data_IF_657608353520
#
_entry.id   IF_657608353520
#
_cell.length_a   1.000
_cell.length_b   1.000
_cell.length_c   1.000
_cell.angle_alpha   90.00
_cell.angle_beta   90.00
_cell.angle_gamma   90.00
#
_symmetry.space_group_name_H-M   'P 1'
#
loop_
_entity.id
_entity.type
_entity.pdbx_description
1 polymer ?
#
# COMPACT_ATOMS: atom_id res chain seq x y z
N UNK A 1 0.57 30.30 -15.47
CA UNK A 1 -0.75 29.79 -14.88
C UNK A 1 -0.94 30.30 -13.24
N UNK A 2 -1.74 31.01 -13.15
CA UNK A 2 -1.63 32.49 -11.96
C UNK A 2 -2.31 31.61 -10.94
N UNK A 3 -1.13 32.15 -9.79
CA UNK A 3 -1.10 30.96 -8.47
C UNK A 3 -2.43 31.15 -7.74
N UNK A 4 -3.34 31.58 -8.09
CA UNK A 4 -4.62 31.86 -7.73
C UNK A 4 -5.86 30.36 -8.00
N UNK A 5 -5.68 29.71 -8.88
CA UNK A 5 -5.55 27.67 -8.92
C UNK A 5 -5.55 27.07 -7.88
N UNK A 6 -4.52 26.87 -7.25
CA UNK A 6 -3.82 26.41 -6.23
C UNK A 6 -5.06 26.94 -5.13
N UNK A 7 -5.41 27.85 -4.68
CA UNK A 7 -5.57 28.36 -3.55
C UNK A 7 -7.42 28.18 -3.62
N UNK A 8 -8.03 28.00 -5.07
CA UNK A 8 -9.52 27.41 -5.35
C UNK A 8 -9.83 26.03 -4.91
N UNK A 9 -8.81 25.04 -5.03
CA UNK A 9 -8.38 24.08 -4.26
C UNK A 9 -8.61 23.72 -2.98
N UNK A 10 -8.10 24.21 -2.00
CA UNK A 10 -8.17 24.61 -0.46
C UNK A 10 -9.76 25.00 -0.55
N UNK A 11 -10.14 26.45 -0.90
CA UNK A 11 -11.54 26.49 -0.68
C UNK A 11 -12.25 25.49 -0.68
N UNK A 12 -12.35 25.27 -1.68
CA UNK A 12 -13.22 24.14 -2.24
C UNK A 12 -13.19 23.11 -0.85
N UNK A 13 -12.06 22.67 -0.67
CA UNK A 13 -11.91 21.28 0.55
C UNK A 13 -12.38 21.56 1.54
N UNK A 14 -12.75 23.06 1.68
CA UNK A 14 -12.82 23.31 3.13
C UNK A 14 -14.12 23.32 3.34
N UNK A 15 -14.76 24.70 2.34
CA UNK A 15 -16.37 24.48 2.41
C UNK A 15 -16.80 22.94 1.90
N UNK A 16 -16.71 21.98 1.51
CA UNK A 16 -16.84 20.62 1.81
C UNK A 16 -16.58 20.17 3.23
N UNK A 17 -15.76 19.79 3.77
CA UNK A 17 -15.49 19.39 5.03
C UNK A 17 -16.22 19.71 6.46
N UNK A 18 -16.43 21.78 6.19
CA UNK A 18 -17.39 22.65 6.74
C UNK A 18 -18.57 21.63 6.64
N UNK A 19 -19.40 21.64 5.61
CA UNK A 19 -21.01 21.10 5.20
C UNK A 19 -20.86 19.37 5.61
N UNK A 20 -19.94 18.68 5.64
CA UNK A 20 -20.20 17.58 6.22
C UNK A 20 -20.17 17.36 7.67
N UNK A 21 -19.24 18.17 8.51
CA UNK A 21 -18.90 18.62 9.54
C UNK A 21 -20.78 19.05 10.47
N UNK A 22 -21.02 20.11 9.14
CA UNK A 22 -22.90 20.61 9.25
C UNK A 22 -23.77 19.50 9.17
N UNK A 23 -23.65 18.45 8.58
CA UNK A 23 -24.92 17.26 8.19
C UNK A 23 -24.65 16.68 9.34
N UNK A 24 -23.36 16.28 10.16
CA UNK A 24 -23.51 15.61 11.52
C UNK A 24 -23.64 16.29 13.01
N UNK A 25 -24.24 17.56 12.74
CA UNK A 25 -24.26 18.59 13.78
C UNK A 25 -24.93 18.46 15.09
N UNK A 26 -25.97 17.24 14.15
CA UNK A 26 -27.39 16.58 15.44
C UNK A 26 -26.50 15.78 16.14
N UNK A 27 -25.79 14.45 15.73
CA UNK A 27 -25.25 13.60 16.44
C UNK A 27 -23.67 14.12 17.35
N UNK A 28 -23.27 15.24 16.98
CA UNK A 28 -22.12 15.80 17.20
C UNK A 28 -23.22 16.56 19.01
N UNK A 29 -24.13 16.87 18.87
CA UNK A 29 -24.75 18.18 20.20
C UNK A 29 -25.54 16.82 20.83
N UNK A 30 -26.24 15.88 20.52
CA UNK A 30 -26.31 14.38 21.23
C UNK A 30 -25.29 13.73 22.18
N UNK A 31 -24.10 13.64 21.49
CA UNK A 31 -23.02 13.25 22.39
C UNK A 31 -22.23 14.30 22.87
N UNK A 32 -22.47 15.52 22.88
CA UNK A 32 -22.16 17.01 23.90
C UNK A 32 -22.86 17.01 24.88
N UNK A 33 -23.90 16.27 25.04
CA UNK A 33 -25.29 16.71 25.62
C UNK A 33 -25.47 15.54 26.60
N UNK A 34 -24.46 14.51 26.70
CA UNK A 34 -25.11 12.89 27.34
C UNK A 34 -24.40 13.37 28.51
N UNK A 35 -24.99 12.39 29.41
CA UNK A 35 -24.96 12.14 31.02
C UNK A 35 -23.56 13.31 31.24
N UNK A 36 -23.44 13.79 32.54
CA UNK A 36 -22.34 14.12 32.77
C UNK A 36 -21.22 13.51 33.92
N UNK A 37 -20.19 12.69 33.19
CA UNK A 37 -19.31 12.24 33.48
C UNK A 37 -18.69 13.05 35.05
N UNK A 38 -18.71 11.83 35.78
CA UNK A 38 -17.43 12.32 36.92
C UNK A 38 -15.75 12.60 36.66
N UNK A 39 -15.51 13.80 36.98
CA UNK A 39 -14.31 14.17 36.79
C UNK A 39 -13.05 13.30 37.26
N UNK A 40 -12.82 12.39 38.45
CA UNK A 40 -12.71 11.31 38.75
C UNK A 40 -12.84 9.96 37.85
N UNK A 41 -14.24 9.87 36.75
CA UNK A 41 -14.04 8.68 36.00
C UNK A 41 -13.82 9.01 34.18
N UNK A 42 -14.17 10.00 34.75
CA UNK A 42 -13.45 10.81 33.28
C UNK A 42 -11.91 10.28 33.51
N UNK A 43 -11.20 10.96 34.11
CA UNK A 43 -9.71 10.77 34.02
C UNK A 43 -9.07 9.62 34.16
N UNK A 44 -9.80 8.46 34.51
CA UNK A 44 -9.56 7.22 34.62
C UNK A 44 -9.71 6.66 32.86
N UNK A 45 -10.95 7.27 32.03
CA UNK A 45 -11.21 6.44 31.02
C UNK A 45 -10.27 7.05 29.72
N UNK A 46 -9.78 8.38 30.40
CA UNK A 46 -9.35 9.28 29.28
C UNK A 46 -7.62 8.57 29.72
N UNK A 47 -7.08 7.60 30.90
CA UNK A 47 -5.65 7.71 30.81
C UNK A 47 -6.12 6.46 30.36
N UNK A 48 -7.07 5.46 30.31
CA UNK A 48 -7.29 4.17 29.34
C UNK A 48 -7.02 4.19 28.02
N UNK A 49 -7.61 5.41 27.79
CA UNK A 49 -7.66 5.65 26.33
C UNK A 49 -5.98 6.13 25.81
N UNK A 50 -5.53 7.06 26.37
CA UNK A 50 -4.19 7.32 26.07
C UNK A 50 -3.84 6.67 26.12
N UNK A 51 -3.69 5.49 26.86
CA UNK A 51 -2.09 4.16 26.62
C UNK A 51 -2.99 3.33 25.86
N UNK A 52 -4.13 3.01 25.37
CA UNK A 52 -4.20 2.18 23.93
C UNK A 52 -3.40 3.18 22.46
N UNK A 53 -3.84 4.86 22.47
CA UNK A 53 -3.96 5.34 21.58
C UNK A 53 -2.56 5.66 21.36
N UNK A 54 -1.97 6.27 21.94
CA UNK A 54 -0.13 6.59 21.90
C UNK A 54 0.62 5.91 21.06
N UNK A 55 0.51 4.63 20.90
CA UNK A 55 1.27 3.66 20.08
C UNK A 55 0.82 3.78 18.94
N UNK A 56 -0.70 3.80 18.75
CA UNK A 56 -1.04 3.65 17.49
C UNK A 56 -0.80 5.04 16.72
N UNK A 57 -0.67 6.15 17.45
CA UNK A 57 -0.39 7.75 17.48
C UNK A 57 0.97 7.46 16.75
N UNK A 58 2.12 6.82 17.31
CA UNK A 58 3.46 6.68 16.62
C UNK A 58 3.52 5.86 15.42
N UNK A 59 2.48 4.78 15.62
CA UNK A 59 2.47 3.51 13.89
C UNK A 59 2.23 4.82 13.30
N UNK A 60 1.05 5.68 13.39
CA UNK A 60 0.25 6.89 12.56
C UNK A 60 1.63 7.77 11.91
N UNK A 61 2.21 8.54 12.46
CA UNK A 61 3.25 8.72 12.36
C UNK A 61 4.23 8.42 11.59
N UNK A 62 5.11 7.38 12.15
CA UNK A 62 5.90 6.41 11.53
C UNK A 62 5.01 6.14 10.24
N UNK A 63 4.18 5.63 10.07
CA UNK A 63 3.93 5.73 8.76
C UNK A 63 3.59 6.29 7.78
N UNK A 64 3.04 7.60 7.99
CA UNK A 64 3.06 9.08 7.06
C UNK A 64 4.59 9.32 7.31
N UNK A 65 5.30 9.28 7.83
CA UNK A 65 6.77 9.47 7.30
C UNK A 65 7.34 8.89 6.55
N UNK A 66 7.03 7.36 6.32
CA UNK A 66 7.73 6.33 5.72
C UNK A 66 7.20 6.68 4.37
N UNK A 67 5.69 7.20 3.78
CA UNK A 67 4.94 7.50 2.35
C UNK A 67 5.70 8.99 1.82
N UNK A 68 6.37 10.15 3.14
CA UNK A 68 6.55 11.65 2.57
C UNK A 68 7.95 11.75 3.14
N UNK A 69 8.42 10.88 3.52
CA UNK A 69 10.21 11.23 4.47
C UNK A 69 11.13 11.39 2.89
N UNK A 70 11.18 10.86 1.81
CA UNK A 70 11.65 10.37 0.95
C UNK A 70 11.31 12.03 0.41
N UNK A 71 10.27 12.50 0.01
CA UNK A 71 9.92 13.96 -0.50
C UNK A 71 10.34 14.74 -0.08
N UNK A 72 10.29 14.95 1.30
CA UNK A 72 10.62 16.37 2.64
C UNK A 72 12.01 16.31 2.87
N UNK A 73 12.69 15.15 2.48
CA UNK A 73 13.88 15.20 2.90
C UNK A 73 14.81 15.65 1.36
N UNK A 74 14.20 14.93 0.34
CA UNK A 74 15.01 14.92 -0.99
C UNK A 74 15.39 16.42 -1.50
N UNK A 75 14.61 17.47 -1.46
CA UNK A 75 15.35 18.67 -1.66
C UNK A 75 16.53 19.38 -0.98
N UNK A 76 16.88 18.72 0.34
CA UNK A 76 18.07 19.18 1.41
C UNK A 76 19.27 18.34 1.09
N UNK A 77 18.81 17.05 0.48
CA UNK A 77 20.22 15.54 0.35
C UNK A 77 20.50 16.16 -0.93
N UNK A 78 19.52 16.61 -2.26
CA UNK A 78 20.41 16.36 -3.54
C UNK A 78 20.47 17.89 -3.85
N UNK A 79 21.70 17.54 -4.28
CA UNK A 79 22.80 18.97 -4.49
C UNK A 79 23.37 18.78 -5.79
N UNK A 80 22.92 17.66 -6.60
CA UNK A 80 23.28 18.18 -8.02
C UNK A 80 22.46 18.28 -9.07
N UNK A 81 22.20 19.83 -9.10
CA UNK A 81 21.03 20.13 -10.03
C UNK A 81 19.27 20.55 -9.85
N UNK A 82 18.39 21.14 -10.10
CA UNK A 82 17.30 21.41 -9.56
C UNK A 82 16.66 19.81 -8.61
N UNK A 83 16.62 20.35 -7.46
CA UNK A 83 16.30 18.97 -6.79
C UNK A 83 14.39 19.07 -7.06
N UNK A 84 13.97 20.39 -7.12
CA UNK A 84 12.77 20.37 -7.44
C UNK A 84 11.86 19.78 -8.72
N UNK A 85 12.81 20.16 -9.81
CA UNK A 85 12.71 19.44 -11.10
C UNK A 85 12.53 17.51 -10.70
N UNK A 86 13.51 17.31 -10.18
CA UNK A 86 14.03 15.90 -10.20
C UNK A 86 12.55 15.49 -9.14
N UNK A 87 12.20 16.11 -7.61
CA UNK A 87 11.21 15.62 -7.33
C UNK A 87 9.86 15.42 -7.65
N UNK A 88 9.73 17.00 -8.93
CA UNK A 88 8.47 16.58 -9.58
C UNK A 88 8.58 15.69 -10.20
N UNK A 89 9.34 15.14 -11.06
CA UNK A 89 9.50 13.61 -12.16
C UNK A 89 9.11 12.33 -10.81
N UNK A 90 9.66 12.29 -10.00
CA UNK A 90 9.25 11.28 -8.65
C UNK A 90 8.22 11.54 -8.80
N UNK A 91 7.77 12.29 -8.28
CA UNK A 91 5.73 12.71 -7.72
C UNK A 91 5.25 12.16 -9.05
N UNK A 92 5.48 13.02 -10.26
CA UNK A 92 4.97 12.26 -11.31
C UNK A 92 4.07 11.16 -11.47
N UNK A 93 5.61 10.20 -11.82
CA UNK A 93 5.61 9.01 -11.65
C UNK A 93 4.95 8.02 -10.62
N UNK A 94 5.69 8.24 -9.26
CA UNK A 94 4.78 8.01 -8.15
C UNK A 94 2.83 8.06 -8.18
N UNK A 95 2.53 9.37 -8.78
CA UNK A 95 0.68 8.69 -9.07
C UNK A 95 0.56 7.83 -10.02
N UNK A 96 0.92 7.34 -10.42
CA UNK A 96 0.52 5.80 -11.56
C UNK A 96 0.96 4.84 -10.25
N UNK A 97 2.03 4.77 -9.59
CA UNK A 97 1.92 3.66 -8.44
C UNK A 97 1.17 3.79 -7.64
N UNK A 98 0.57 5.25 -7.26
CA UNK A 98 -0.93 5.44 -6.29
C UNK A 98 -1.88 4.42 -6.41
N UNK A 99 -2.15 3.92 -7.71
CA UNK A 99 -2.84 2.99 -7.91
C UNK A 99 -2.86 1.90 -7.31
N UNK A 100 -1.86 1.04 -7.17
CA UNK A 100 -1.58 -0.02 -5.92
C UNK A 100 -1.90 0.34 -4.27
N UNK A 101 -1.16 1.31 -3.68
CA UNK A 101 -1.83 2.29 -2.58
C UNK A 101 -2.92 2.66 -2.42
N UNK A 102 -3.68 2.46 -3.34
CA UNK A 102 -5.62 3.05 -3.00
C UNK A 102 -5.69 1.43 -3.35
N UNK A 103 -5.58 0.34 -4.56
CA UNK A 103 -5.89 -0.86 -3.97
C UNK A 103 -5.28 -2.05 -2.82
N UNK A 104 -4.32 -1.70 -2.04
CA UNK A 104 -4.52 -1.99 -0.40
C UNK A 104 -5.09 -1.42 0.31
N UNK A 105 -5.03 0.42 0.39
CA UNK A 105 -5.99 0.61 1.34
C UNK A 105 -7.36 0.11 1.08
N UNK A 106 -8.32 -0.13 -0.33
CA UNK A 106 -9.23 -0.21 -0.44
C UNK A 106 -9.55 -2.17 0.43
N UNK A 107 -8.34 -2.81 -0.11
CA UNK A 107 -8.91 -4.10 0.53
C UNK A 107 -8.65 -3.86 2.41
N UNK A 108 -7.94 -3.11 2.65
CA UNK A 108 -7.63 -2.86 4.34
C UNK A 108 -8.91 -2.29 4.73
N UNK A 109 -9.54 -1.13 4.63
CA UNK A 109 -10.91 -1.02 5.22
C UNK A 109 -12.09 -2.31 4.68
N UNK A 110 -12.05 -3.30 3.57
CA UNK A 110 -12.69 -3.81 3.46
C UNK A 110 -12.25 -5.14 4.55
N UNK A 111 -11.09 -5.73 4.78
CA UNK A 111 -10.62 -6.68 5.40
C UNK A 111 -10.66 -6.38 7.01
N UNK A 112 -10.09 -5.57 7.29
CA UNK A 112 -9.99 -4.83 9.11
C UNK A 112 -11.14 -5.42 9.95
N UNK A 113 -12.58 -4.85 9.46
CA UNK A 113 -13.55 -5.30 10.21
C UNK A 113 -13.54 -7.02 10.08
N UNK A 114 -13.78 -7.19 8.94
CA UNK A 114 -14.06 -8.94 8.60
C UNK A 114 -12.72 -9.66 10.04
N UNK A 115 -11.71 -9.24 10.02
CA UNK A 115 -10.81 -9.85 10.85
C UNK A 115 -10.98 -9.85 12.40
N UNK A 116 -11.25 -8.63 12.83
CA UNK A 116 -11.78 -8.23 14.14
C UNK A 116 -13.25 -9.42 14.41
N UNK A 117 -14.02 -9.13 13.20
CA UNK A 117 -15.71 -10.29 13.63
C UNK A 117 -15.30 -11.59 13.49
N UNK A 118 -14.24 -12.26 13.59
CA UNK A 118 -13.80 -13.38 12.76
C UNK A 118 -12.58 -13.77 14.34
N UNK A 119 -12.20 -12.78 15.02
CA UNK A 119 -11.16 -12.50 15.84
C UNK A 119 -11.40 -14.18 16.92
N UNK A 120 -12.91 -14.31 17.15
CA UNK A 120 -13.27 -15.03 18.21
C UNK A 120 -13.77 -16.89 17.35
N UNK A 121 -13.94 -16.97 16.04
CA UNK A 121 -13.51 -18.61 15.65
C UNK A 121 -12.56 -19.31 15.71
N UNK A 122 -12.54 -20.72 15.84
CA UNK A 122 -11.77 -21.41 15.69
C UNK A 122 -10.82 -21.55 14.55
N UNK A 123 -11.30 -21.17 13.46
CA UNK A 123 -10.86 -21.26 12.01
C UNK A 123 -10.11 -20.08 11.45
N UNK A 124 -10.10 -18.92 12.56
CA UNK A 124 -9.43 -17.71 12.50
C UNK A 124 -8.24 -17.42 11.73
N UNK A 125 -7.33 -18.69 11.97
CA UNK A 125 -5.77 -18.39 11.51
C UNK A 125 -5.53 -18.93 9.89
N UNK A 126 -6.58 -20.20 9.59
CA UNK A 126 -6.58 -20.13 8.11
C UNK A 126 -7.39 -18.87 7.46
N UNK A 127 -8.25 -18.63 7.58
CA UNK A 127 -8.46 -17.12 7.03
C UNK A 127 -8.16 -16.23 6.81
N UNK A 128 -7.01 -16.26 7.44
CA UNK A 128 -5.64 -14.69 7.61
C UNK A 128 -4.93 -15.11 6.63
N UNK A 129 -4.16 -16.67 6.28
CA UNK A 129 -3.32 -17.21 5.57
C UNK A 129 -4.02 -17.29 4.05
N UNK A 130 -5.25 -17.97 3.93
CA UNK A 130 -6.09 -17.48 2.71
C UNK A 130 -5.97 -15.87 2.29
N UNK A 131 -6.89 -14.86 2.73
CA UNK A 131 -6.75 -13.63 2.80
C UNK A 131 -5.74 -13.02 2.18
N UNK A 132 -4.10 -12.57 3.04
CA UNK A 132 -3.12 -12.68 2.29
C UNK A 132 -2.84 -13.75 1.02
N UNK A 133 -2.73 -14.68 1.01
CA UNK A 133 -2.49 -15.48 -0.45
C UNK A 133 -3.34 -14.39 -1.95
N UNK A 134 -4.79 -14.21 -1.37
CA UNK A 134 -5.59 -13.87 -2.40
C UNK A 134 -5.10 -12.14 -2.57
N UNK A 135 -5.07 -11.33 -1.40
CA UNK A 135 -4.55 -10.48 -1.46
C UNK A 135 -2.86 -10.06 -2.41
N UNK A 136 -1.93 -10.81 -2.17
CA UNK A 136 -0.95 -11.13 -2.49
C UNK A 136 -1.07 -11.39 -4.50
N UNK A 137 -1.77 -11.98 -5.02
CA UNK A 137 -2.43 -12.98 -6.53
C UNK A 137 -3.22 -11.53 -6.67
N UNK A 138 -3.71 -10.60 -6.24
CA UNK A 138 -4.57 -10.09 -6.59
C UNK A 138 -3.62 -8.90 -7.07
N UNK A 139 -2.68 -8.28 -5.70
CA UNK A 139 -2.12 -6.91 -6.31
C UNK A 139 -0.99 -7.73 -7.30
N UNK A 140 -0.40 -8.71 -7.46
CA UNK A 140 0.57 -9.38 -8.16
C UNK A 140 -0.25 -8.73 -9.71
N UNK A 141 -1.58 -9.03 -9.94
CA UNK A 141 -2.25 -9.32 -11.35
C UNK A 141 -2.37 -7.63 -11.76
N UNK A 142 -2.28 -7.22 -10.69
CA UNK A 142 -2.69 -5.62 -11.07
C UNK A 142 -1.34 -4.55 -11.12
N UNK A 143 -0.20 -5.23 -10.16
CA UNK A 143 1.31 -4.70 -10.76
C UNK A 143 1.43 -5.18 -12.34
N UNK A 144 1.34 -6.44 -12.83
CA UNK A 144 1.67 -6.67 -14.29
C UNK A 144 0.53 -5.85 -14.94
N UNK A 145 -0.28 -5.73 -14.77
CA UNK A 145 -1.53 -5.03 -15.50
C UNK A 145 -1.25 -3.53 -15.79
N UNK A 146 -0.81 -2.73 -14.72
CA UNK A 146 -0.02 -1.31 -14.59
C UNK A 146 0.91 -1.38 -15.20
N UNK A 147 2.14 -1.99 -14.76
CA UNK A 147 3.41 -2.20 -15.56
C UNK A 147 2.87 -2.51 -17.71
N UNK A 148 2.59 -3.63 -17.59
CA UNK A 148 2.41 -4.06 -19.01
C UNK A 148 1.29 -2.97 -19.64
N UNK A 149 0.58 -2.20 -19.37
CA UNK A 149 -0.15 -0.76 -20.04
C UNK A 149 0.93 0.72 -19.35
N UNK A 150 1.88 0.68 -19.25
CA UNK A 150 2.83 1.69 -18.21
C UNK A 150 2.97 2.64 -19.57
N UNK A 151 3.21 2.25 -20.89
CA UNK A 151 3.18 3.05 -21.82
C UNK A 151 2.33 3.82 -22.64
N UNK A 152 1.08 3.26 -22.35
CA UNK A 152 -0.71 3.89 -22.22
C UNK A 152 -0.43 4.85 -21.05
N UNK A 153 -0.52 4.52 -19.90
CA UNK A 153 -0.43 5.14 -18.62
C UNK A 153 0.54 6.52 -18.52
N UNK A 154 1.65 6.49 -19.50
CA UNK A 154 2.57 7.66 -19.63
C UNK A 154 1.83 8.70 -20.03
N UNK A 155 0.82 8.44 -20.94
CA UNK A 155 0.33 9.89 -21.44
C UNK A 155 -0.88 10.92 -20.62
N UNK A 156 -1.24 10.10 -19.63
CA UNK A 156 -2.04 10.99 -18.14
C UNK A 156 -1.28 11.69 -17.94
N UNK A 157 0.32 11.71 -17.92
CA UNK A 157 1.94 12.79 -17.26
C UNK A 157 2.18 13.11 -18.91
N UNK A 158 2.24 14.61 -18.11
CA UNK A 158 3.54 15.19 -19.25
C UNK A 158 4.53 14.98 -19.57
N UNK A 159 4.99 14.97 -20.65
CA UNK A 159 6.27 13.90 -21.44
C UNK A 159 7.81 14.65 -20.93
N UNK A 160 7.73 15.58 -19.99
CA UNK A 160 8.60 15.91 -19.59
C UNK A 160 8.96 15.02 -18.51
N UNK A 161 7.79 14.63 -17.66
CA UNK A 161 7.94 13.76 -16.63
C UNK A 161 8.13 12.13 -17.21
N UNK A 162 8.55 11.64 -17.92
CA UNK A 162 8.68 10.31 -18.72
C UNK A 162 9.97 9.68 -18.06
N UNK A 163 10.63 10.04 -18.22
CA UNK A 163 11.86 9.85 -17.63
C UNK A 163 11.69 9.02 -15.99
N UNK A 164 10.65 9.26 -15.59
CA UNK A 164 10.29 9.11 -14.03
C UNK A 164 9.86 7.45 -13.84
N UNK A 165 8.93 7.30 -15.20
CA UNK A 165 8.30 5.70 -15.39
C UNK A 165 9.70 4.37 -14.55
N UNK A 166 10.48 4.87 -14.54
CA UNK A 166 11.66 3.33 -14.69
C UNK A 166 11.19 3.33 -13.18
N UNK A 167 10.99 4.36 -12.56
CA UNK A 167 10.81 4.03 -10.76
C UNK A 167 9.33 3.12 -10.36
N UNK A 168 8.24 3.64 -10.99
CA UNK A 168 6.91 2.97 -11.29
C UNK A 168 7.16 1.43 -10.57
N UNK A 169 7.51 0.57 -11.48
CA UNK A 169 7.75 -0.92 -11.13
C UNK A 169 7.97 -1.04 -9.45
N UNK A 170 8.93 0.11 -9.32
CA UNK A 170 9.58 -0.47 -7.81
C UNK A 170 8.66 0.14 -6.71
N UNK A 171 8.32 1.31 -7.21
CA UNK A 171 7.18 2.15 -5.79
C UNK A 171 5.81 1.10 -5.58
N UNK A 172 5.93 0.51 -6.76
CA UNK A 172 4.56 -0.50 -6.79
C UNK A 172 4.50 -1.61 -5.91
N UNK A 173 6.21 -2.41 -6.11
CA UNK A 173 6.48 -3.24 -5.39
C UNK A 173 6.63 -2.99 -3.83
N UNK A 174 7.34 -1.90 -3.52
CA UNK A 174 7.07 -1.28 -2.37
C UNK A 174 5.69 -1.43 -2.27
N UNK A 175 4.70 -0.76 -2.28
CA UNK A 175 3.32 -0.79 -2.19
C UNK A 175 2.90 -1.80 -1.62
N UNK A 176 2.91 -3.18 -2.69
CA UNK A 176 2.52 -4.37 -2.70
C UNK A 176 3.44 -4.72 -0.88
N UNK A 177 4.66 -4.68 -0.58
CA UNK A 177 5.29 -4.88 0.70
C UNK A 177 4.37 -4.34 1.87
N UNK A 178 4.02 -3.03 1.88
CA UNK A 178 3.64 -2.71 2.85
C UNK A 178 1.87 -2.85 2.95
N UNK A 179 1.46 -3.90 1.84
CA UNK A 179 0.01 -4.11 1.88
C UNK A 179 0.26 -5.58 2.33
N UNK A 180 1.05 -6.03 2.52
CA UNK A 180 1.63 -7.56 2.85
C UNK A 180 2.12 -7.01 4.50
N UNK A 181 2.69 -6.14 4.60
CA UNK A 181 2.89 -5.41 6.74
C UNK A 181 1.65 -5.25 6.76
N UNK A 182 0.69 -4.44 6.42
CA UNK A 182 -0.73 -4.30 6.94
C UNK A 182 -1.88 -5.57 7.15
N UNK A 183 -1.25 -6.73 6.39
CA UNK A 183 -2.27 -8.09 6.57
C UNK A 183 -1.67 -8.76 7.70
N UNK A 184 0.10 -8.62 8.21
CA UNK A 184 0.77 -8.91 9.02
C UNK A 184 0.55 -8.82 10.28
N UNK A 185 0.13 -7.44 10.04
CA UNK A 185 -0.21 -6.43 11.14
C UNK A 185 -1.22 -6.79 12.44
N UNK A 186 -2.34 -7.22 11.90
CA UNK A 186 -3.15 -7.72 12.56
C UNK A 186 -2.76 -9.04 13.65
N UNK A 187 -1.72 -9.51 13.47
CA UNK A 187 -1.56 -10.59 14.83
C UNK A 187 -0.94 -9.92 16.19
N UNK A 188 -0.11 -8.32 15.86
CA UNK A 188 -0.22 -7.94 17.10
C UNK A 188 -1.75 -6.90 17.68
N UNK A 189 -2.34 -6.57 16.73
CA UNK A 189 -3.80 -5.88 17.06
C UNK A 189 -4.14 -7.03 17.70
N UNK A 190 -4.52 -8.20 17.05
CA UNK A 190 -5.03 -9.20 17.73
C UNK A 190 -4.78 -9.62 19.40
N UNK A 191 -3.65 -9.70 19.75
CA UNK A 191 -3.20 -9.75 20.80
C UNK A 191 -3.17 -8.67 21.67
N UNK A 192 -3.62 -7.13 21.39
CA UNK A 192 -3.34 -5.94 22.16
C UNK A 192 -2.22 -5.86 22.52
N UNK A 193 -1.17 -6.22 21.31
CA UNK A 193 0.14 -5.44 21.42
C UNK A 193 0.74 -4.77 20.50
N UNK A 194 -0.55 -3.37 20.22
CA UNK A 194 -0.14 -2.42 19.21
C UNK A 194 1.72 -2.04 19.31
N UNK A 195 2.11 -1.85 20.61
CA UNK A 195 3.57 -1.29 20.26
C UNK A 195 4.98 -2.02 19.27
N UNK A 196 4.12 -3.02 18.66
CA UNK A 196 5.18 -3.78 18.21
C UNK A 196 5.09 -2.85 16.77
N UNK A 197 3.68 -2.70 16.03
CA UNK A 197 3.54 -1.87 15.06
C UNK A 197 4.30 -0.75 15.20
N UNK A 198 4.58 0.08 16.68
CA UNK A 198 5.28 1.20 16.27
C UNK A 198 7.20 0.61 15.83
N UNK A 199 7.25 -0.40 16.57
CA UNK A 199 8.95 -0.55 16.59
C UNK A 199 9.41 -1.32 14.93
N UNK A 200 8.23 -1.71 14.55
CA UNK A 200 8.46 -2.76 12.96
C UNK A 200 8.37 -0.68 12.02
N UNK A 201 7.12 -0.20 12.03
CA UNK A 201 7.41 1.39 11.31
C UNK A 201 8.02 1.87 11.62
N UNK A 202 8.94 1.95 12.73
CA UNK A 202 10.27 2.87 13.13
C UNK A 202 11.64 2.47 12.26
N UNK A 203 11.52 0.70 12.73
CA UNK A 203 12.82 0.71 12.09
C UNK A 203 12.68 0.20 10.50
N UNK A 204 12.05 0.14 9.73
CA UNK A 204 11.21 0.63 8.68
C UNK A 204 11.28 1.77 8.26
N UNK A 205 10.54 3.07 8.95
CA UNK A 205 11.31 4.52 8.59
C UNK A 205 13.28 4.78 8.59
N UNK A 206 13.41 4.25 9.43
CA UNK A 206 15.00 4.16 9.63
C UNK A 206 15.90 3.90 8.73
N UNK A 207 15.40 2.58 8.02
CA UNK A 207 15.86 2.11 6.75
C UNK A 207 16.19 2.96 5.89
N UNK A 208 14.41 3.42 5.93
CA UNK A 208 14.55 4.12 4.34
C UNK A 208 14.96 5.63 4.54
N UNK A 209 14.91 6.41 5.43
CA UNK A 209 15.63 7.40 6.23
C UNK A 209 17.12 7.20 5.45
N UNK A 210 17.75 6.24 6.02
CA UNK A 210 19.25 5.70 6.24
C UNK A 210 19.53 5.76 4.55
N UNK A 211 18.93 4.58 3.64
CA UNK A 211 18.88 4.60 2.60
C UNK A 211 18.64 6.11 1.68
N UNK A 212 18.03 6.58 2.09
CA UNK A 212 17.42 8.54 1.23
C UNK A 212 19.05 9.42 1.44
N UNK A 213 19.91 9.22 2.67
CA UNK A 213 20.86 10.44 3.13
C UNK A 213 21.79 9.75 2.21
N UNK A 214 22.12 8.25 2.36
CA UNK A 214 23.29 7.56 1.69
C UNK A 214 23.43 7.77 -0.21
N UNK A 215 21.71 7.16 -0.47
CA UNK A 215 22.05 6.74 -1.83
C UNK A 215 21.47 8.25 -2.57
N UNK A 216 20.49 9.08 -2.15
CA UNK A 216 19.81 10.14 -2.75
C UNK A 216 21.20 10.97 -3.54
N UNK A 217 22.32 11.18 -2.90
CA UNK A 217 23.21 12.38 -3.72
C UNK A 217 23.49 11.59 -4.76
N UNK A 218 24.08 10.25 -4.69
CA UNK A 218 24.26 9.72 -5.80
C UNK A 218 23.75 9.47 -6.89
N UNK A 219 22.31 8.85 -6.54
CA UNK A 219 20.87 8.57 -7.58
C UNK A 219 19.77 9.29 -7.64
N UNK A 220 19.77 10.38 -6.92
CA UNK A 220 18.72 10.99 -7.26
C UNK A 220 17.48 10.56 -6.78
N UNK A 221 16.41 10.70 -7.25
CA UNK A 221 15.09 10.03 -7.13
C UNK A 221 14.79 8.56 -7.73
N UNK A 222 16.04 8.28 -7.61
CA UNK A 222 15.70 6.18 -8.11
C UNK A 222 16.20 5.81 -6.43
N UNK A 223 17.14 6.41 -5.73
CA UNK A 223 17.20 6.20 -4.24
C UNK A 223 16.20 6.20 -3.54
N UNK A 224 15.03 7.12 -3.63
CA UNK A 224 13.57 7.31 -2.99
C UNK A 224 12.73 5.75 -3.03
N UNK A 225 13.20 5.88 -4.81
CA UNK A 225 12.00 4.53 -4.69
C UNK A 225 12.37 3.41 -3.93
N UNK A 226 13.88 2.81 -4.24
CA UNK A 226 14.55 1.77 -3.61
C UNK A 226 14.33 1.85 -1.58
N UNK A 227 14.42 3.17 -0.84
CA UNK A 227 14.32 3.28 0.04
C UNK A 227 12.74 3.12 0.42
N UNK A 228 12.07 2.99 0.10
CA UNK A 228 10.71 3.07 0.43
C UNK A 228 10.61 1.18 0.06
N UNK A 229 10.79 0.53 -1.00
CA UNK A 229 11.06 -0.90 -1.21
C UNK A 229 11.75 -1.44 0.30
N UNK A 230 13.03 -1.10 0.87
CA UNK A 230 13.86 -1.10 1.82
C UNK A 230 13.29 -0.82 2.90
N UNK A 231 12.88 0.02 3.10
CA UNK A 231 12.03 0.46 4.24
C UNK A 231 10.33 -0.69 4.41
N UNK A 232 9.82 -0.73 4.17
CA UNK A 232 8.40 -1.71 3.78
C UNK A 232 8.73 -3.09 3.87
N UNK A 233 9.68 -3.12 2.85
CA UNK A 233 10.34 -4.50 3.26
C UNK A 233 10.59 -5.15 4.34
N UNK A 234 11.72 -4.21 5.09
CA UNK A 234 12.54 -4.24 6.60
C UNK A 234 10.95 -4.28 7.23
N UNK A 235 10.32 -3.66 7.35
CA UNK A 235 8.62 -3.63 8.50
C UNK A 235 8.29 -5.00 8.32
N UNK A 236 7.94 -5.46 6.75
CA UNK A 236 7.23 -6.68 6.58
C UNK A 236 7.89 -8.07 7.07
N UNK A 237 9.27 -8.11 6.34
CA UNK A 237 10.05 -9.28 7.22
C UNK A 237 9.72 -9.24 8.16
N UNK A 238 10.44 -8.28 9.50
CA UNK A 238 10.22 -8.36 10.77
C UNK A 238 8.99 -9.03 11.51
N UNK A 239 7.88 -7.92 10.39
CA UNK A 239 6.66 -8.45 11.65
C UNK A 239 6.14 -9.53 11.17
N UNK A 240 6.76 -10.38 9.75
CA UNK A 240 6.12 -12.04 9.44
C UNK A 240 7.37 -12.70 11.06
N UNK A 241 8.42 -12.73 11.07
CA UNK A 241 9.05 -13.41 12.00
C UNK A 241 8.85 -13.49 13.24
N UNK A 242 8.78 -12.14 13.71
CA UNK A 242 8.21 -12.02 14.90
C UNK A 242 6.97 -12.35 15.32
N UNK A 243 5.74 -12.18 14.34
CA UNK A 243 4.72 -12.58 14.14
C UNK A 243 4.08 -13.95 14.39
N UNK A 244 5.33 -14.77 13.66
CA UNK A 244 5.46 -16.55 13.78
C UNK A 244 5.88 -16.87 14.80
N UNK A 245 6.65 -16.23 15.75
CA UNK A 245 7.10 -16.34 17.15
C UNK A 245 6.07 -16.43 17.71
N UNK A 246 5.18 -15.39 18.42
CA UNK A 246 4.06 -14.65 18.76
C UNK A 246 2.87 -14.96 18.48
N UNK A 247 2.25 -15.22 17.55
CA UNK A 247 1.10 -15.79 17.15
C UNK A 247 1.46 -16.70 15.44
N UNK A 248 1.49 -17.77 15.58
CA UNK A 248 2.00 -18.48 14.91
C UNK A 248 0.75 -18.76 13.90
N UNK A 249 0.90 -18.26 12.05
CA UNK A 249 -0.24 -18.30 11.55
C UNK A 249 0.36 -19.10 10.25
N UNK A 250 -0.18 -20.41 10.01
CA UNK A 250 0.66 -21.29 8.51
C UNK A 250 0.06 -20.13 7.25
N UNK A 251 0.86 -19.68 7.02
CA UNK A 251 1.10 -18.86 5.73
C UNK A 251 1.43 -19.95 4.50
N UNK A 252 0.72 -19.88 3.23
CA UNK A 252 1.15 -20.70 2.53
C UNK A 252 2.34 -19.88 1.63
N UNK A 253 3.33 -19.78 2.05
CA UNK A 253 4.65 -18.89 1.63
C UNK A 253 5.41 -19.33 0.73
N UNK A 254 5.08 -21.31 0.67
CA UNK A 254 5.58 -21.38 -1.02
C UNK A 254 4.78 -20.81 -2.07
N UNK A 255 3.65 -21.04 -1.74
CA UNK A 255 2.46 -20.89 -3.38
C UNK A 255 2.59 -19.52 -3.54
N UNK A 256 2.71 -18.28 -2.04
CA UNK A 256 2.98 -17.01 -2.66
C UNK A 256 4.49 -16.98 -3.19
N UNK A 257 5.50 -17.40 -2.86
CA UNK A 257 6.19 -17.26 -3.63
C UNK A 257 6.47 -17.54 -5.18
N UNK A 258 5.35 -18.74 -5.65
CA UNK A 258 5.72 -19.23 -6.90
C UNK A 258 4.72 -18.11 -7.69
N UNK A 259 4.06 -17.21 -7.16
CA UNK A 259 3.44 -16.28 -7.73
C UNK A 259 3.94 -14.80 -7.96
N UNK A 260 4.90 -14.93 -6.99
CA UNK A 260 6.04 -13.58 -7.03
C UNK A 260 7.30 -14.05 -8.15
N UNK A 261 7.61 -14.93 -8.16
CA UNK A 261 8.61 -15.56 -8.92
C UNK A 261 7.81 -15.99 -10.47
N UNK A 262 6.60 -15.83 -11.15
CA UNK A 262 6.14 -15.79 -11.94
C UNK A 262 6.12 -14.81 -12.56
N UNK A 263 5.65 -13.93 -11.51
CA UNK A 263 4.97 -12.50 -12.04
C UNK A 263 6.30 -12.02 -12.29
N UNK A 264 7.63 -11.98 -11.90
CA UNK A 264 8.63 -11.44 -11.66
C UNK A 264 9.16 -11.73 -12.99
N UNK A 265 9.25 -13.02 -14.17
CA UNK A 265 9.31 -13.35 -14.92
C UNK A 265 8.77 -12.53 -15.93
N UNK A 266 7.10 -12.86 -15.61
CA UNK A 266 6.62 -12.18 -16.52
C UNK A 266 6.75 -10.70 -16.98
N UNK A 267 7.18 -9.75 -15.73
CA UNK A 267 7.50 -8.76 -15.81
C UNK A 267 8.94 -8.08 -16.46
N UNK A 268 9.73 -9.33 -16.59
CA UNK A 268 11.12 -9.36 -16.96
C UNK A 268 10.90 -9.38 -18.78
N UNK A 269 9.78 -10.28 -19.17
CA UNK A 269 9.41 -10.93 -20.20
C UNK A 269 8.75 -9.53 -20.97
N UNK A 270 7.93 -8.56 -20.13
CA UNK A 270 7.18 -7.40 -20.60
C UNK A 270 7.68 -6.05 -20.71
N UNK A 271 9.11 -6.46 -19.82
CA UNK A 271 10.13 -5.26 -19.96
C UNK A 271 11.24 -5.30 -21.73
N UNK A 272 11.32 -6.62 -21.38
CA UNK A 272 11.81 -7.01 -23.11
C UNK A 272 11.18 -6.44 -24.13
N UNK A 273 10.07 -6.72 -24.07
CA UNK A 273 8.91 -6.61 -25.09
C UNK A 273 8.55 -5.28 -25.47
N UNK A 274 8.81 -4.01 -23.84
CA UNK A 274 8.62 -3.19 -24.55
C UNK A 274 9.64 -2.71 -25.00
N UNK A 275 11.22 -3.18 -25.00
CA UNK A 275 12.30 -2.60 -25.78
C UNK A 275 12.34 -2.97 -26.97
N UNK A 276 12.33 -3.97 -27.38
CA UNK A 276 12.80 -4.56 -28.82
C UNK A 276 11.28 -4.25 -29.60
N UNK A 277 9.73 -4.29 -29.80
CA UNK A 277 8.89 -4.31 -30.09
C UNK A 277 8.40 -2.87 -30.23
N UNK A 278 7.56 -2.07 -31.06
CA UNK A 278 6.83 -1.11 -31.20
C UNK A 278 5.44 -0.80 -30.51
N UNK A 279 5.11 0.30 -29.40
CA UNK A 279 4.45 0.23 -28.54
C UNK A 279 2.96 -0.73 -28.88
N UNK A 280 2.39 -1.06 -30.19
CA UNK A 280 1.23 -1.87 -29.97
C UNK A 280 1.18 -3.21 -30.49
N UNK A 281 2.58 -3.60 -31.20
CA UNK A 281 2.86 -4.49 -30.37
C UNK A 281 3.21 -5.45 -29.63
N UNK A 282 4.29 -4.60 -28.58
CA UNK A 282 4.13 -4.77 -27.31
C UNK A 282 3.07 -4.70 -25.89
N UNK A 283 2.38 -4.08 -26.42
CA UNK A 283 0.81 -4.16 -25.54
C UNK A 283 0.31 -5.49 -26.00
N UNK A 284 0.01 -5.72 -27.14
CA UNK A 284 -0.83 -7.21 -27.59
C UNK A 284 0.30 -8.58 -26.47
N UNK A 285 1.91 -8.31 -26.66
CA UNK A 285 2.28 -8.88 -26.36
C UNK A 285 1.45 -9.44 -24.49
N UNK A 286 2.15 -7.92 -23.92
CA UNK A 286 1.53 -7.60 -22.40
C UNK A 286 0.34 -8.33 -22.38
N UNK A 287 -0.64 -7.98 -22.88
CA UNK A 287 -1.53 -8.38 -23.16
C UNK A 287 -1.43 -10.23 -23.15
N UNK A 288 -1.17 -10.75 -23.61
CA UNK A 288 -0.92 -12.21 -23.65
C UNK A 288 -0.52 -12.77 -22.40
N UNK A 289 0.76 -12.05 -22.09
CA UNK A 289 1.90 -12.76 -20.38
C UNK A 289 0.66 -12.48 -19.61
N UNK A 290 -0.42 -11.22 -19.20
CA UNK A 290 -1.27 -10.93 -18.29
C UNK A 290 -2.32 -11.81 -18.03
N UNK A 291 -2.93 -12.52 -19.52
CA UNK A 291 -3.70 -13.34 -19.84
C UNK A 291 -3.01 -14.86 -19.56
N UNK A 292 -1.71 -15.11 -19.57
CA UNK A 292 -1.41 -16.32 -18.93
C UNK A 292 -1.32 -16.62 -17.18
N UNK A 293 -0.67 -15.18 -17.16
CA UNK A 293 -0.60 -15.12 -15.45
C UNK A 293 -2.39 -15.46 -15.35
N UNK A 294 -3.09 -14.47 -15.34
CA UNK A 294 -4.89 -14.86 -15.11
C UNK A 294 -5.50 -16.14 -15.46
N UNK A 295 -5.08 -17.46 -16.33
CA UNK A 295 -5.05 -18.57 -16.60
C UNK A 295 -4.83 -19.24 -15.77
N UNK A 296 -3.39 -19.49 -15.61
CA UNK A 296 -2.66 -20.01 -14.31
C UNK A 296 -2.93 -19.71 -13.28
N UNK A 297 -4.02 -18.37 -12.19
CA UNK A 297 -4.50 -18.42 -10.82
C UNK A 297 -5.80 -19.05 -11.34
N UNK A 298 -7.01 -18.86 -12.56
CA UNK A 298 -8.32 -19.37 -12.61
C UNK A 298 -7.63 -21.12 -12.35
N UNK A 299 -6.64 -21.76 -12.88
CA UNK A 299 -7.09 -22.87 -13.45
C UNK A 299 -6.35 -23.52 -11.67
N UNK A 300 -5.17 -22.79 -10.76
CA UNK A 300 -5.13 -23.17 -9.48
C UNK A 300 -5.92 -23.31 -8.36
N UNK A 301 -6.16 -21.45 -8.29
CA UNK A 301 -7.42 -20.72 -6.98
C UNK A 301 -8.36 -20.65 -7.04
N UNK A 302 -8.73 -20.11 -8.39
CA UNK A 302 -10.04 -20.11 -8.68
C UNK A 302 -10.71 -20.56 -10.00
N UNK A 303 -10.98 -22.12 -9.54
CA UNK A 303 -11.78 -23.21 -10.34
C UNK A 303 -13.18 -22.70 -10.39
N UNK A 304 -13.35 -22.52 -12.24
CA UNK A 304 -14.41 -21.74 -12.32
C UNK A 304 -15.59 -22.49 -12.25
N UNK A 305 -15.56 -24.06 -12.34
CA UNK A 305 -16.65 -24.71 -11.41
C UNK A 305 -17.10 -23.93 -9.83
N UNK A 306 -16.45 -23.74 -9.05
CA UNK A 306 -16.52 -23.17 -7.32
C UNK A 306 -17.49 -21.63 -7.63
N UNK A 307 -17.43 -21.10 -8.57
CA UNK A 307 -17.74 -19.65 -8.73
C UNK A 307 -19.25 -19.67 -9.01
N UNK A 308 -20.12 -18.29 -7.93
CA UNK A 308 -21.55 -18.73 -8.08
C UNK A 308 -21.86 -18.69 -9.24
N UNK A 309 -21.21 -17.33 -10.11
CA UNK A 309 -22.18 -16.88 -11.28
C UNK A 309 -21.46 -17.76 -12.54
N UNK A 310 -20.32 -17.93 -12.34
CA UNK A 310 -19.27 -18.59 -13.60
C UNK A 310 -19.84 -20.10 -13.34
N UNK A 311 -19.94 -20.69 -12.27
CA UNK A 311 -20.03 -22.03 -12.36
C UNK A 311 -21.30 -22.47 -13.00
N UNK A 312 -22.79 -21.58 -12.79
CA UNK A 312 -23.92 -21.96 -13.74
C UNK A 312 -23.84 -22.57 -14.87
N UNK A 313 -22.52 -21.62 -15.50
CA UNK A 313 -22.38 -21.76 -17.04
C UNK A 313 -21.63 -22.93 -17.49
N UNK A 314 -20.63 -23.38 -16.58
CA UNK A 314 -19.91 -24.83 -16.54
C UNK A 314 -20.64 -26.26 -16.11
N UNK A 315 -21.93 -25.89 -15.41
CA UNK A 315 -22.53 -27.49 -15.06
C UNK A 315 -23.29 -27.55 -16.35
N UNK A 316 -22.45 -27.70 -17.42
CA UNK A 316 -23.33 -29.09 -18.43
C UNK A 316 -22.42 -30.35 -18.50
#
# INVERSE_FOLDING_TARGET
MDGHDVGYAFYINLVCTASITFCFYKELKEGFMGEKCSWSECKVLVRKMMGYSWPILVLGIAGILNQTADKILFPYIYEKGDAHTQLGIYGAASKIAMIMAMITQAFRYAYEPFVFGKAKDKDNRQTYASAMKYFVIFTLLAFLVVVGYLDVLRHIIGRDYWDGLKVVPIVMAAEIMMGVYFNLSFWYKLIDKTIWGAYFSGIGCAVLIAINVIFVPIYGYIACAWAGFAGYGTAMILSYFVGQKKYPINYPVKEIMIYVVLSLILFAGMTEANRYFSSGIACLINTVLILIFAAYLVKKDFPLKSLPVVGKFFRK
#
